data_IF_150941356649
#
_entry.id   IF_150941356649
#
_cell.length_a   1.000
_cell.length_b   1.000
_cell.length_c   1.000
_cell.angle_alpha   90.00
_cell.angle_beta   90.00
_cell.angle_gamma   90.00
#
_symmetry.space_group_name_H-M   'P 1'
#
loop_
_entity.id
_entity.type
_entity.pdbx_description
1 polymer ?
#
# COMPACT_ATOMS: atom_id res chain seq x y z
N UNK A 1 14.70 -1.89 -1.10
CA UNK A 1 13.65 -1.27 -1.53
C UNK A 1 12.18 -1.67 -1.74
N UNK A 2 12.36 -3.53 -2.34
CA UNK A 2 10.43 -3.68 -2.83
C UNK A 2 10.25 -4.11 -0.90
N UNK A 3 10.66 -4.62 -0.25
CA UNK A 3 10.25 -4.84 0.97
C UNK A 3 10.15 -3.67 1.95
N UNK A 4 11.10 -2.67 1.73
CA UNK A 4 10.99 -1.20 2.23
C UNK A 4 9.30 -0.65 2.04
N UNK A 5 9.22 -1.21 1.02
CA UNK A 5 7.80 -0.63 0.51
C UNK A 5 6.99 -1.33 0.14
N UNK A 6 6.68 -2.64 0.44
CA UNK A 6 5.57 -3.46 1.30
C UNK A 6 5.79 -2.89 3.39
N UNK A 7 6.58 -2.64 3.97
CA UNK A 7 6.62 -2.46 5.00
C UNK A 7 6.11 -1.04 4.94
N UNK A 8 6.28 -0.03 4.63
CA UNK A 8 5.48 0.90 4.69
C UNK A 8 3.89 0.91 4.19
N UNK A 9 3.60 0.57 2.97
CA UNK A 9 2.39 -0.17 3.08
C UNK A 9 1.43 -0.50 3.83
N UNK A 10 1.82 -1.72 4.76
CA UNK A 10 1.78 -2.67 5.91
C UNK A 10 1.39 -1.26 7.05
N UNK A 11 2.29 -0.27 7.52
CA UNK A 11 2.66 0.60 8.01
C UNK A 11 1.06 1.45 7.62
N UNK A 12 1.02 1.92 6.31
CA UNK A 12 -0.29 2.79 6.34
C UNK A 12 -1.69 2.33 6.24
N UNK A 13 -1.89 1.17 5.73
CA UNK A 13 -3.11 0.13 6.08
C UNK A 13 -3.21 -0.04 7.89
N UNK A 14 -2.17 -0.55 8.51
CA UNK A 14 -2.50 -0.58 10.25
C UNK A 14 -2.79 1.16 10.40
N UNK A 15 -2.58 2.03 10.64
CA UNK A 15 -2.64 3.27 10.55
C UNK A 15 -4.18 3.70 9.54
N UNK A 16 -4.55 3.26 9.04
CA UNK A 16 -5.97 3.57 8.11
C UNK A 16 -7.00 2.76 9.31
N UNK A 17 -6.70 1.78 9.13
CA UNK A 17 -7.37 0.23 10.29
C UNK A 17 -7.72 1.08 11.79
N UNK A 18 -6.79 1.66 12.25
CA UNK A 18 -6.80 2.59 13.45
C UNK A 18 -7.59 3.48 13.32
N UNK A 19 -7.45 4.32 12.69
CA UNK A 19 -8.33 5.40 12.20
C UNK A 19 -9.87 5.16 11.92
N UNK A 20 -10.29 4.02 11.10
CA UNK A 20 -11.19 3.51 11.11
C UNK A 20 -11.68 3.32 12.20
N UNK A 21 -11.24 2.42 13.36
CA UNK A 21 -11.60 1.81 14.41
C UNK A 21 -11.85 3.25 15.36
N UNK A 22 -11.25 4.02 15.54
CA UNK A 22 -11.71 5.55 16.73
C UNK A 22 -12.64 6.17 15.99
N UNK A 23 -12.94 6.24 14.49
CA UNK A 23 -13.77 6.72 14.01
C UNK A 23 -15.18 6.29 14.66
N UNK A 24 -15.12 4.49 14.58
CA UNK A 24 -16.19 3.48 14.61
C UNK A 24 -16.85 4.13 15.95
N UNK A 25 -16.10 3.73 17.24
CA UNK A 25 -15.61 3.99 18.11
C UNK A 25 -16.42 5.39 18.99
N UNK A 26 -16.70 6.18 18.05
CA UNK A 26 -17.09 7.59 18.54
C UNK A 26 -15.61 8.36 18.85
N UNK A 27 -14.64 8.16 18.59
CA UNK A 27 -13.40 9.04 19.31
C UNK A 27 -12.46 9.28 18.25
N UNK A 28 -13.47 9.21 16.97
CA UNK A 28 -11.96 9.82 15.99
C UNK A 28 -13.61 11.83 15.46
N UNK A 29 -13.01 12.59 15.62
CA UNK A 29 -14.06 14.18 15.26
C UNK A 29 -13.92 14.24 14.00
N UNK A 30 -12.96 13.99 13.38
CA UNK A 30 -12.76 13.78 11.51
C UNK A 30 -12.53 12.83 10.66
N UNK A 31 -14.07 12.46 9.81
CA UNK A 31 -13.86 11.57 9.81
C UNK A 31 -13.13 12.03 7.68
N UNK A 32 -12.56 13.23 7.68
CA UNK A 32 -11.59 13.62 6.93
C UNK A 32 -10.58 12.60 6.79
N UNK A 33 -9.64 12.61 8.30
CA UNK A 33 -8.63 12.24 8.34
C UNK A 33 -8.36 10.57 8.13
N UNK A 34 -9.08 10.09 8.28
CA UNK A 34 -9.73 8.44 8.22
C UNK A 34 -9.88 8.66 6.94
N UNK A 35 -10.44 9.54 5.85
CA UNK A 35 -10.50 9.01 4.65
C UNK A 35 -9.43 9.37 4.26
N UNK A 36 -8.27 9.97 4.58
CA UNK A 36 -6.95 10.58 3.82
C UNK A 36 -6.32 9.58 3.84
N UNK A 37 -6.49 8.90 5.27
CA UNK A 37 -5.58 7.37 5.85
C UNK A 37 -5.62 6.51 4.89
N UNK A 38 -6.46 5.77 4.64
CA UNK A 38 -7.47 5.22 3.80
C UNK A 38 -6.71 5.28 2.20
N UNK A 39 -6.82 6.58 2.19
CA UNK A 39 -6.80 6.95 0.23
C UNK A 39 -4.79 6.79 0.38
N UNK A 40 -4.44 7.21 1.21
CA UNK A 40 -3.02 7.54 1.16
C UNK A 40 -2.52 5.58 1.17
N UNK A 41 -3.49 4.66 1.79
CA UNK A 41 -2.81 3.53 1.71
C UNK A 41 -3.23 2.33 0.86
N UNK A 42 -4.13 3.01 -0.23
CA UNK A 42 -4.21 2.20 -1.25
C UNK A 42 -3.59 2.69 -2.50
N UNK A 43 -2.92 4.24 -2.62
CA UNK A 43 -2.17 4.85 -3.64
C UNK A 43 -1.00 3.86 -3.22
N UNK A 44 -0.69 3.67 -2.17
CA UNK A 44 0.64 3.12 -1.64
C UNK A 44 1.09 2.02 -2.00
N UNK A 45 -0.30 0.89 -2.13
CA UNK A 45 -0.74 -0.17 -2.32
C UNK A 45 -0.29 -0.47 -3.80
N UNK A 46 -1.12 0.38 -4.60
CA UNK A 46 -1.48 0.11 -6.07
C UNK A 46 -0.06 0.68 -6.59
N UNK A 47 0.85 1.22 -6.30
CA UNK A 47 2.45 1.51 -6.32
C UNK A 47 3.45 0.51 -5.96
N UNK A 48 3.05 -0.17 -5.15
CA UNK A 48 3.88 -1.48 -4.64
C UNK A 48 3.44 -2.30 -5.67
N UNK A 49 2.21 -2.77 -5.88
CA UNK A 49 1.63 -3.75 -6.83
C UNK A 49 2.39 -3.38 -8.48
N UNK A 50 2.80 -2.20 -9.08
CA UNK A 50 3.12 -1.53 -10.03
C UNK A 50 4.52 -1.81 -10.01
N UNK A 51 5.07 -2.01 -8.90
CA UNK A 51 6.59 -2.27 -9.31
C UNK A 51 6.74 -3.48 -9.10
N UNK A 52 6.37 -4.47 -8.24
CA UNK A 52 5.92 -5.89 -7.99
C UNK A 52 5.52 -6.21 -9.44
N UNK A 53 4.46 -5.99 -10.14
CA UNK A 53 4.79 -6.46 -11.59
C UNK A 53 5.89 -6.29 -12.47
N UNK A 54 6.49 -4.95 -12.68
CA UNK A 54 7.82 -4.78 -13.33
C UNK A 54 9.04 -5.32 -13.18
N UNK A 55 9.05 -5.67 -11.85
CA UNK A 55 10.12 -6.98 -11.90
C UNK A 55 9.99 -8.24 -12.41
N UNK A 56 8.66 -8.82 -11.96
CA UNK A 56 7.93 -9.96 -12.65
C UNK A 56 8.51 -9.69 -13.86
N UNK A 57 8.05 -8.92 -14.84
CA UNK A 57 8.32 -8.66 -16.38
C UNK A 57 10.11 -8.71 -16.75
N UNK A 58 10.36 -7.94 -16.01
CA UNK A 58 11.85 -7.83 -16.02
C UNK A 58 12.47 -9.42 -16.08
N UNK A 59 12.22 -9.86 -15.13
CA UNK A 59 12.47 -11.53 -15.08
C UNK A 59 12.46 -12.10 -16.16
N UNK A 60 10.91 -12.38 -16.37
CA UNK A 60 10.39 -13.06 -17.39
C UNK A 60 11.12 -12.74 -18.54
N UNK A 61 11.60 -11.03 -19.02
CA UNK A 61 12.34 -10.92 -20.11
C UNK A 61 13.88 -11.44 -20.45
N UNK A 62 14.46 -11.43 -19.13
CA UNK A 62 15.53 -12.17 -18.66
C UNK A 62 15.52 -13.88 -19.24
N UNK A 63 14.81 -14.17 -18.83
CA UNK A 63 14.66 -15.60 -19.25
C UNK A 63 14.29 -16.05 -21.09
N UNK A 64 13.81 -15.28 -21.28
CA UNK A 64 13.31 -14.87 -22.67
C UNK A 64 14.66 -14.21 -23.95
N UNK A 65 15.52 -14.04 -23.10
CA UNK A 65 17.26 -13.22 -23.70
C UNK A 65 17.68 -15.11 -24.02
N UNK A 66 17.79 -15.80 -22.69
CA UNK A 66 18.82 -17.04 -22.53
C UNK A 66 18.32 -18.38 -23.72
N UNK A 67 17.19 -18.33 -24.04
CA UNK A 67 16.34 -19.43 -25.26
C UNK A 67 17.10 -19.33 -26.62
#
# INVERSE_FOLDING_TARGET
MLQQGLAQVNALQSAADEAIWRLAAGQADNLHEVMIAVERASIALELTIAIRNKLVEAYHEIMRMQV
#
